data_IF_832207544478
#
_entry.id   IF_832207544478
#
_cell.length_a   1.000
_cell.length_b   1.000
_cell.length_c   1.000
_cell.angle_alpha   90.00
_cell.angle_beta   90.00
_cell.angle_gamma   90.00
#
_symmetry.space_group_name_H-M   'P 1'
#
loop_
_entity.id
_entity.type
_entity.pdbx_description
1 polymer ?
#
# COMPACT_ATOMS: atom_id res chain seq x y z
N UNK A 1 17.05 -16.37 -15.75
CA UNK A 1 16.01 -15.19 -15.71
C UNK A 1 16.81 -13.80 -15.53
N UNK A 2 16.46 -12.79 -16.82
CA UNK A 2 16.79 -11.43 -15.95
C UNK A 2 16.26 -11.09 -14.67
N UNK A 3 16.95 -10.76 -13.89
CA UNK A 3 16.94 -10.09 -12.29
C UNK A 3 15.78 -9.03 -12.31
N UNK A 4 15.50 -8.46 -13.19
CA UNK A 4 14.76 -7.29 -13.26
C UNK A 4 12.66 -7.47 -13.07
N UNK A 5 12.86 -9.35 -13.86
CA UNK A 5 11.93 -10.00 -13.37
C UNK A 5 11.28 -10.50 -11.91
N UNK A 6 12.46 -10.95 -11.48
CA UNK A 6 12.48 -11.31 -10.09
C UNK A 6 11.68 -9.85 -9.05
N UNK A 7 12.57 -8.88 -9.29
CA UNK A 7 12.39 -7.47 -8.73
C UNK A 7 10.93 -7.04 -8.76
N UNK A 8 10.28 -6.95 -10.15
CA UNK A 8 8.95 -6.77 -10.47
C UNK A 8 7.92 -7.73 -9.76
N UNK A 9 7.90 -9.04 -9.77
CA UNK A 9 7.65 -10.25 -9.19
C UNK A 9 7.75 -10.14 -7.30
N UNK A 10 8.91 -9.45 -6.85
CA UNK A 10 8.77 -8.81 -5.30
C UNK A 10 8.06 -8.13 -5.03
N UNK A 11 8.22 -6.98 -5.92
CA UNK A 11 7.43 -6.04 -5.67
C UNK A 11 6.00 -5.81 -5.61
N UNK A 12 5.48 -7.02 -6.44
CA UNK A 12 4.27 -6.94 -6.41
C UNK A 12 3.71 -7.76 -5.45
N UNK A 13 4.43 -9.00 -5.03
CA UNK A 13 4.08 -9.14 -3.73
C UNK A 13 4.24 -8.64 -2.70
N UNK A 14 5.26 -8.00 -2.28
CA UNK A 14 5.20 -7.32 -1.55
C UNK A 14 4.27 -5.81 -1.34
N UNK A 15 3.70 -5.33 -1.71
CA UNK A 15 2.89 -4.08 -2.22
C UNK A 15 1.57 -4.62 -2.54
N UNK A 16 1.31 -6.15 -2.93
CA UNK A 16 0.06 -6.41 -2.44
C UNK A 16 -0.34 -6.93 -0.74
N UNK A 17 1.02 -7.50 -0.25
CA UNK A 17 1.06 -7.58 0.65
C UNK A 17 0.59 -6.64 2.00
N UNK A 18 1.46 -5.51 1.55
CA UNK A 18 1.16 -4.12 2.39
C UNK A 18 0.14 -3.49 1.85
N UNK A 19 -0.79 -3.55 0.88
CA UNK A 19 -2.01 -2.74 0.22
C UNK A 19 -2.95 -3.64 0.98
N UNK A 20 -3.04 -5.00 1.31
CA UNK A 20 -4.33 -5.95 1.83
C UNK A 20 -4.12 -5.09 3.56
N UNK A 21 -2.90 -5.31 3.84
CA UNK A 21 -2.91 -4.59 5.35
C UNK A 21 -3.22 -3.23 5.69
N UNK A 22 -3.14 -2.39 4.60
CA UNK A 22 -4.20 -0.96 4.56
C UNK A 22 -5.24 -1.39 4.59
N UNK A 23 -6.11 -1.85 3.60
CA UNK A 23 -7.65 -2.17 3.52
C UNK A 23 -7.85 -2.67 4.63
N UNK A 24 -7.37 -3.78 5.28
CA UNK A 24 -7.49 -4.54 6.40
C UNK A 24 -8.34 -2.94 7.60
N UNK A 25 -7.16 -2.55 7.88
CA UNK A 25 -7.04 -1.69 8.85
C UNK A 25 -7.71 -0.50 8.88
N UNK A 26 -8.00 0.23 7.51
CA UNK A 26 -8.86 1.30 6.91
C UNK A 26 -10.15 0.88 7.12
N UNK A 27 -10.67 -0.19 7.05
CA UNK A 27 -12.08 -0.39 6.56
C UNK A 27 -12.61 -0.49 8.07
N UNK A 28 -11.59 -1.24 8.91
CA UNK A 28 -11.94 -0.82 10.34
C UNK A 28 -12.22 -0.11 11.24
N UNK A 29 -11.07 1.23 10.76
CA UNK A 29 -11.06 2.80 11.27
C UNK A 29 -12.36 3.28 10.75
N UNK A 30 -12.91 2.99 9.49
CA UNK A 30 -13.43 4.00 9.15
C UNK A 30 -14.64 3.23 9.02
N UNK A 31 -15.05 2.23 8.94
CA UNK A 31 -16.90 1.42 8.81
C UNK A 31 -17.14 1.15 10.96
N UNK A 32 -16.05 1.02 11.58
CA UNK A 32 -16.55 0.87 13.51
C UNK A 32 -17.64 1.46 13.78
N UNK A 33 -17.84 2.68 13.74
CA UNK A 33 -18.97 3.51 13.94
C UNK A 33 -20.57 3.38 13.06
N UNK A 34 -20.06 2.83 12.19
CA UNK A 34 -21.73 2.46 10.51
C UNK A 34 -21.89 1.24 10.81
N UNK A 35 -21.30 0.04 11.70
CA UNK A 35 -21.11 -1.34 11.84
C UNK A 35 -21.54 -1.56 13.39
N UNK A 36 -20.93 -0.34 14.07
CA UNK A 36 -21.32 -0.42 15.34
C UNK A 36 -23.22 0.36 15.92
N UNK A 37 -23.21 1.10 15.08
CA UNK A 37 -24.58 1.89 15.55
C UNK A 37 -25.64 0.89 14.37
N UNK A 38 -25.42 -0.14 13.82
CA UNK A 38 -26.32 -0.53 13.27
C UNK A 38 -26.48 0.26 12.04
N UNK A 39 -25.76 0.61 11.31
CA UNK A 39 -26.74 1.46 10.27
C UNK A 39 -26.50 0.53 9.29
N UNK A 40 -24.83 -0.18 9.50
CA UNK A 40 -24.76 -1.01 8.20
C UNK A 40 -24.51 -2.51 8.56
N UNK A 41 -24.79 -3.61 7.99
CA UNK A 41 -23.79 -4.92 8.25
C UNK A 41 -22.52 -5.01 7.85
N UNK A 42 -21.84 -5.46 8.45
CA UNK A 42 -19.89 -6.08 7.92
C UNK A 42 -20.46 -6.11 6.28
N UNK A 43 -20.89 -7.10 5.62
CA UNK A 43 -21.37 -7.09 4.51
C UNK A 43 -21.10 -6.16 3.72
N UNK A 44 -21.72 -5.25 4.47
CA UNK A 44 -22.56 -4.08 3.06
C UNK A 44 -21.19 -2.70 3.38
N UNK A 45 -20.92 -2.86 4.83
CA UNK A 45 -19.40 -2.01 5.11
C UNK A 45 -18.68 -2.08 3.96
N UNK A 46 -18.01 -3.29 4.18
CA UNK A 46 -16.63 -4.44 2.66
C UNK A 46 -17.19 -4.01 1.72
N UNK A 47 -18.30 -4.18 0.88
CA UNK A 47 -18.45 -3.36 -0.39
C UNK A 47 -18.60 -2.48 -0.54
N UNK A 48 -18.95 -1.39 0.59
CA UNK A 48 -18.69 0.18 -0.08
C UNK A 48 -17.64 0.01 -0.07
N UNK A 49 -16.88 -0.10 1.37
CA UNK A 49 -15.14 0.36 1.23
C UNK A 49 -14.65 -0.07 0.13
N UNK A 50 -14.91 -1.31 -0.70
CA UNK A 50 -14.30 -1.96 -1.43
C UNK A 50 -14.48 -1.47 -2.74
N UNK A 51 -15.39 -0.55 -3.31
CA UNK A 51 -15.93 0.34 -4.31
C UNK A 51 -14.86 1.60 -3.68
N UNK A 52 -15.18 2.28 -3.21
CA UNK A 52 -14.43 3.20 -2.55
C UNK A 52 -13.07 3.84 -2.33
N UNK A 53 -12.79 2.86 -1.74
CA UNK A 53 -11.43 2.84 -1.30
C UNK A 53 -10.69 2.47 -2.62
N UNK A 54 -10.96 1.33 -3.94
CA UNK A 54 -10.66 1.67 -5.03
C UNK A 54 -10.44 2.26 -5.54
N UNK A 55 -11.43 3.60 -6.03
CA UNK A 55 -11.83 4.85 -6.54
C UNK A 55 -10.91 5.66 -6.59
N UNK A 56 -10.93 6.01 -4.87
CA UNK A 56 -9.90 6.74 -4.11
C UNK A 56 -8.47 6.42 -4.77
N UNK A 57 -8.14 5.24 -4.59
CA UNK A 57 -6.98 4.62 -5.07
C UNK A 57 -6.39 5.41 -6.40
N UNK A 58 -7.57 4.92 -7.50
CA UNK A 58 -7.50 5.31 -9.04
C UNK A 58 -7.71 6.67 -9.01
N UNK A 59 -8.32 7.62 -8.54
CA UNK A 59 -8.73 8.63 -8.81
C UNK A 59 -7.79 9.69 -8.50
N UNK A 60 -7.71 9.97 -7.00
CA UNK A 60 -6.84 10.75 -6.53
C UNK A 60 -4.74 10.03 -5.32
N UNK A 61 -5.34 9.09 -6.15
CA UNK A 61 -4.06 8.07 -5.45
C UNK A 61 -2.19 8.72 -5.63
N UNK A 62 -2.36 9.10 -7.53
CA UNK A 62 -1.47 9.86 -8.02
C UNK A 62 -1.07 10.60 -7.55
N UNK A 63 -1.52 11.67 -6.96
CA UNK A 63 -1.28 12.90 -6.33
C UNK A 63 -0.99 12.84 -5.05
N UNK A 64 -1.19 12.08 -4.08
CA UNK A 64 -0.29 11.58 -2.56
C UNK A 64 0.80 11.27 -2.92
N UNK A 65 0.95 10.07 -3.72
CA UNK A 65 2.02 9.43 -4.08
C UNK A 65 2.91 10.08 -4.19
N UNK A 66 2.62 11.09 -5.33
CA UNK A 66 3.44 12.22 -5.54
C UNK A 66 4.35 13.13 -4.44
N UNK A 67 3.60 13.44 -3.69
CA UNK A 67 3.69 14.16 -2.69
C UNK A 67 4.76 13.24 -1.28
N UNK A 68 4.05 11.91 -1.11
CA UNK A 68 4.93 11.33 0.08
C UNK A 68 6.23 11.03 -0.58
N UNK A 69 6.59 10.30 -1.85
CA UNK A 69 7.84 9.68 -2.33
C UNK A 69 9.11 11.12 -2.33
N UNK A 70 8.18 12.33 -2.62
CA UNK A 70 9.08 13.13 -2.72
C UNK A 70 10.14 14.21 -1.80
N UNK A 71 11.04 13.97 -1.91
CA UNK A 71 12.25 14.47 -0.46
C UNK A 71 12.53 13.10 0.68
N UNK A 72 11.72 12.16 0.51
CA UNK A 72 11.82 10.84 1.41
C UNK A 72 13.17 9.88 1.00
N UNK A 73 13.87 10.39 -0.21
CA UNK A 73 15.08 9.56 -0.56
C UNK A 73 15.57 10.30 -1.73
N UNK A 74 16.84 10.73 -1.80
CA UNK A 74 17.62 11.45 -2.64
C UNK A 74 18.11 10.02 -3.69
N UNK A 75 17.46 9.70 -5.06
CA UNK A 75 17.65 8.85 -6.06
C UNK A 75 19.18 9.09 -6.79
N UNK A 76 19.53 10.32 -6.65
CA UNK A 76 20.67 10.63 -7.18
C UNK A 76 22.01 10.17 -6.62
N UNK A 77 21.93 9.81 -5.18
CA UNK A 77 23.24 9.27 -4.61
C UNK A 77 23.29 7.60 -4.92
N UNK A 78 22.39 7.59 -5.44
CA UNK A 78 21.80 5.79 -6.06
C UNK A 78 22.27 5.63 -6.94
N UNK A 79 22.39 6.33 -8.09
CA UNK A 79 23.09 6.10 -9.32
C UNK A 79 23.37 5.37 -9.52
N UNK A 80 24.72 5.23 -9.28
CA UNK A 80 26.13 3.86 -9.49
C UNK A 80 25.49 2.88 -8.59
N UNK A 81 24.44 2.59 -7.85
CA UNK A 81 24.01 1.64 -7.21
C UNK A 81 22.47 1.47 -7.37
N UNK A 82 22.42 0.86 -8.56
CA UNK A 82 20.46 1.26 -8.15
C UNK A 82 20.08 -0.18 -7.64
N UNK A 83 20.75 -1.58 -7.19
CA UNK A 83 20.32 -2.63 -6.98
C UNK A 83 20.08 -2.16 -5.37
N UNK A 84 20.75 -1.69 -5.03
CA UNK A 84 20.66 -0.78 -3.71
C UNK A 84 19.18 -0.30 -3.45
N UNK A 85 19.38 0.46 -3.85
CA UNK A 85 17.75 1.53 -4.09
C UNK A 85 16.45 0.71 -4.27
N UNK A 86 16.83 -0.33 -5.04
CA UNK A 86 15.60 -1.71 -5.31
C UNK A 86 15.36 -2.46 -3.53
N UNK A 87 16.33 -2.58 -3.50
CA UNK A 87 16.38 -3.60 -2.24
C UNK A 87 15.89 -2.98 -0.95
N UNK A 88 16.10 -1.34 -0.95
CA UNK A 88 15.73 -0.52 0.53
C UNK A 88 14.63 -0.78 -0.19
N UNK A 89 13.47 0.18 -1.48
CA UNK A 89 12.42 -0.08 -1.14
C UNK A 89 11.65 -1.48 -1.13
N UNK A 90 11.90 -2.12 -1.64
CA UNK A 90 11.46 -3.81 -1.37
C UNK A 90 11.53 -4.21 0.06
N UNK A 91 12.77 -3.78 0.92
CA UNK A 91 12.34 -4.10 2.74
C UNK A 91 11.87 -2.85 3.20
N UNK A 92 11.17 -2.15 2.95
CA UNK A 92 10.27 -1.02 3.26
C UNK A 92 8.89 -1.05 3.14
N UNK A 93 8.67 -1.73 1.85
CA UNK A 93 7.36 -2.35 1.73
C UNK A 93 6.64 -3.53 2.16
N UNK A 94 7.79 -4.47 2.46
CA UNK A 94 7.72 -5.54 3.58
C UNK A 94 7.40 -5.43 5.21
N UNK A 95 8.16 -4.42 5.49
CA UNK A 95 8.88 -4.24 6.98
C UNK A 95 7.10 -3.71 7.19
N UNK A 96 6.76 -2.58 6.12
CA UNK A 96 5.20 -1.66 6.79
C UNK A 96 4.22 -2.86 6.22
N UNK A 97 4.28 -3.70 5.64
CA UNK A 97 3.12 -5.01 5.10
C UNK A 97 3.47 -5.46 6.53
N UNK A 98 4.32 -5.74 7.54
CA UNK A 98 4.63 -6.99 8.77
C UNK A 98 3.73 -5.85 9.18
N UNK A 99 4.51 -4.98 9.69
CA UNK A 99 3.58 -4.14 10.47
C UNK A 99 2.35 -3.56 10.86
N UNK A 100 1.53 -3.80 9.24
CA UNK A 100 0.37 -3.75 9.72
C UNK A 100 -0.53 -4.98 9.90
N UNK A 101 0.62 -6.14 9.83
CA UNK A 101 -0.43 -7.09 10.07
C UNK A 101 -0.09 -7.65 11.55
N UNK A 102 0.92 -6.61 12.48
CA UNK A 102 0.99 -6.89 13.49
C UNK A 102 0.04 -6.13 14.62
#
# INVERSE_FOLDING_TARGET
>A
MDPLYVYIGLAAVFGLFMAWGIGANDVANAMATSIGSGALTVKQALLVAAVFEFAGAVLAGGAVTSTIRQGMIDTVAFVDQPDTLIFGMLAALLAAGVWLLL
#
